data_IF_083612888250
#
_entry.id   IF_083612888250
#
_cell.length_a   1.000
_cell.length_b   1.000
_cell.length_c   1.000
_cell.angle_alpha   90.00
_cell.angle_beta   90.00
_cell.angle_gamma   90.00
#
_symmetry.space_group_name_H-M   'P 1'
#
loop_
_entity.id
_entity.type
_entity.pdbx_description
1 polymer ?
#
# COMPACT_ATOMS: atom_id res chain seq x y z
N UNK A 1 57.59 12.33 -73.96
CA UNK A 1 59.12 11.71 -73.50
C UNK A 1 58.71 10.82 -73.11
N UNK A 2 59.15 10.09 -73.64
CA UNK A 2 58.30 8.59 -73.03
C UNK A 2 59.76 7.79 -72.47
N UNK A 3 59.55 7.00 -71.13
CA UNK A 3 60.30 6.27 -70.34
C UNK A 3 59.49 4.93 -69.93
N UNK A 4 59.71 3.42 -70.48
CA UNK A 4 59.31 2.85 -69.77
C UNK A 4 60.42 2.00 -69.37
N UNK A 5 60.34 0.94 -68.43
CA UNK A 5 60.96 0.43 -67.68
C UNK A 5 59.91 -0.99 -67.52
N UNK A 6 59.86 -2.00 -68.07
CA UNK A 6 60.27 -3.48 -67.99
C UNK A 6 60.27 -4.18 -66.61
N UNK A 7 59.30 -5.46 -66.50
CA UNK A 7 59.21 -6.26 -65.72
C UNK A 7 60.23 -6.81 -65.33
N UNK A 8 59.65 -7.57 -63.69
CA UNK A 8 60.36 -8.32 -63.17
C UNK A 8 59.45 -9.78 -62.34
N UNK A 9 59.00 -10.30 -63.10
CA UNK A 9 58.05 -11.23 -62.83
C UNK A 9 58.72 -12.20 -61.23
N UNK A 10 58.05 -12.29 -60.31
CA UNK A 10 58.18 -13.37 -59.63
C UNK A 10 57.13 -14.14 -59.15
N UNK A 11 56.99 -15.71 -59.81
CA UNK A 11 55.89 -16.45 -58.77
C UNK A 11 56.25 -16.17 -57.57
N UNK A 12 55.61 -16.49 -56.83
CA UNK A 12 55.55 -16.82 -55.06
C UNK A 12 54.18 -17.70 -55.24
N UNK A 13 54.59 -19.10 -54.61
CA UNK A 13 54.04 -20.27 -54.67
C UNK A 13 52.57 -20.15 -53.96
N UNK A 14 51.61 -20.97 -54.29
CA UNK A 14 50.31 -21.21 -53.83
C UNK A 14 50.62 -22.28 -52.43
N UNK A 15 50.68 -21.33 -51.73
CA UNK A 15 50.17 -22.08 -49.51
C UNK A 15 48.88 -22.75 -49.88
N UNK A 16 48.89 -23.90 -49.09
CA UNK A 16 47.62 -24.39 -49.42
C UNK A 16 46.78 -23.77 -48.27
N UNK A 17 45.68 -23.15 -48.08
CA UNK A 17 44.74 -22.76 -47.22
C UNK A 17 43.91 -24.12 -46.26
N UNK A 18 44.72 -24.21 -45.37
CA UNK A 18 43.74 -24.90 -44.65
C UNK A 18 42.84 -23.75 -43.88
N UNK A 19 41.68 -24.63 -43.90
CA UNK A 19 40.53 -23.88 -43.36
C UNK A 19 40.92 -24.00 -41.96
N UNK A 20 40.79 -23.57 -41.08
CA UNK A 20 40.81 -23.71 -39.45
C UNK A 20 39.23 -24.47 -39.41
N UNK A 21 38.89 -25.01 -38.86
CA UNK A 21 37.41 -25.50 -38.86
C UNK A 21 37.51 -25.46 -36.75
N UNK A 22 36.53 -23.58 -36.92
CA UNK A 22 36.55 -23.17 -36.07
C UNK A 22 35.80 -24.62 -35.09
N UNK A 23 36.02 -25.05 -33.88
CA UNK A 23 35.38 -25.70 -33.67
C UNK A 23 34.29 -25.15 -32.28
N UNK A 24 32.97 -24.94 -33.25
CA UNK A 24 31.98 -24.72 -32.36
C UNK A 24 32.05 -25.64 -31.68
N UNK A 25 31.87 -24.76 -29.94
CA UNK A 25 31.86 -25.10 -28.65
C UNK A 25 30.21 -25.83 -28.60
N UNK A 26 29.44 -26.82 -28.99
CA UNK A 26 28.34 -27.05 -28.19
C UNK A 26 28.27 -26.90 -27.15
N UNK A 27 27.57 -26.05 -26.29
CA UNK A 27 27.13 -25.43 -25.37
C UNK A 27 26.17 -26.94 -25.36
N UNK A 28 26.31 -27.80 -24.15
CA UNK A 28 25.81 -28.75 -24.14
C UNK A 28 24.60 -28.40 -23.50
N UNK A 29 23.19 -28.44 -23.81
CA UNK A 29 22.08 -27.89 -23.42
C UNK A 29 21.48 -29.03 -22.07
N UNK A 30 21.56 -29.17 -21.13
CA UNK A 30 21.73 -29.79 -20.02
C UNK A 30 20.04 -30.06 -20.17
N UNK A 31 19.90 -31.37 -20.55
CA UNK A 31 18.41 -30.95 -20.46
C UNK A 31 18.29 -31.72 -18.95
N UNK A 32 17.23 -30.99 -18.06
CA UNK A 32 16.29 -31.60 -16.99
C UNK A 32 15.87 -32.94 -17.14
N UNK A 33 16.05 -33.67 -16.09
CA UNK A 33 15.48 -34.98 -16.04
C UNK A 33 13.90 -34.62 -15.66
N UNK A 34 13.25 -35.39 -15.81
CA UNK A 34 11.46 -35.22 -15.16
C UNK A 34 11.25 -35.03 -14.01
N UNK A 35 12.18 -36.09 -13.48
CA UNK A 35 12.35 -36.31 -11.74
C UNK A 35 12.74 -35.25 -11.18
N UNK A 36 13.75 -34.74 -11.89
CA UNK A 36 14.57 -33.22 -11.58
C UNK A 36 13.41 -32.01 -11.22
N UNK A 37 12.62 -31.92 -12.09
CA UNK A 37 11.33 -30.95 -12.37
C UNK A 37 10.40 -31.14 -11.17
N UNK A 38 10.35 -32.68 -10.75
CA UNK A 38 9.04 -33.22 -9.87
C UNK A 38 9.79 -32.65 -8.35
N UNK A 39 11.09 -32.51 -8.43
CA UNK A 39 11.53 -32.18 -6.50
C UNK A 39 11.21 -31.35 -7.00
N UNK A 40 11.65 -30.48 -7.70
CA UNK A 40 11.51 -28.66 -7.75
C UNK A 40 10.04 -28.00 -7.22
N UNK A 41 9.22 -28.73 -8.12
CA UNK A 41 7.99 -28.32 -7.74
C UNK A 41 7.01 -28.85 -6.60
N UNK A 42 7.65 -30.21 -6.38
CA UNK A 42 7.65 -30.31 -4.45
C UNK A 42 8.15 -29.51 -3.46
N UNK A 43 9.56 -28.92 -3.88
CA UNK A 43 10.10 -28.17 -2.57
C UNK A 43 9.26 -27.28 -3.05
N UNK A 44 9.17 -26.26 -4.08
CA UNK A 44 8.13 -25.09 -4.11
C UNK A 44 6.58 -25.11 -3.41
N UNK A 45 6.14 -26.73 -3.65
CA UNK A 45 4.66 -26.32 -3.03
C UNK A 45 4.36 -26.59 -1.48
N UNK A 46 6.13 -27.03 -1.16
CA UNK A 46 6.14 -27.29 0.54
C UNK A 46 6.59 -25.85 0.74
N UNK A 47 6.98 -25.06 0.07
CA UNK A 47 7.76 -23.56 0.75
C UNK A 47 6.22 -22.27 0.74
N UNK A 48 5.67 -22.71 -0.33
CA UNK A 48 4.23 -22.23 -0.44
C UNK A 48 3.52 -22.47 0.59
N UNK A 49 3.30 -23.83 0.88
CA UNK A 49 2.09 -23.65 1.99
C UNK A 49 2.33 -23.38 3.57
N UNK A 50 3.51 -23.19 3.69
CA UNK A 50 3.98 -22.45 4.58
C UNK A 50 4.44 -21.16 4.67
N UNK A 51 4.76 -20.72 3.71
CA UNK A 51 5.12 -19.00 3.36
C UNK A 51 3.71 -18.13 3.17
N UNK A 52 2.72 -18.90 2.24
CA UNK A 52 1.19 -18.07 2.31
C UNK A 52 0.42 -17.49 3.40
N UNK A 53 0.23 -18.87 4.03
CA UNK A 53 -0.51 -18.38 5.62
C UNK A 53 -0.07 -17.02 6.41
N UNK A 54 1.26 -17.64 6.50
CA UNK A 54 2.21 -16.54 7.28
C UNK A 54 2.37 -14.73 6.73
N UNK A 55 2.72 -14.67 5.47
CA UNK A 55 2.32 -13.38 4.63
C UNK A 55 0.49 -12.45 4.70
N UNK A 56 -0.34 -13.76 4.32
CA UNK A 56 -1.67 -13.24 5.10
C UNK A 56 -1.61 -12.61 6.49
N UNK A 57 -1.60 -13.00 6.88
CA UNK A 57 -1.58 -12.36 9.29
C UNK A 57 -0.79 -11.68 8.61
N UNK A 58 0.36 -10.98 8.37
CA UNK A 58 1.20 -9.49 8.08
C UNK A 58 0.45 -8.56 7.79
N UNK A 59 -0.15 -8.89 6.28
CA UNK A 59 -0.77 -7.95 5.20
C UNK A 59 -2.41 -7.41 5.87
N UNK A 60 -3.04 -8.51 6.99
CA UNK A 60 -3.85 -8.21 8.22
C UNK A 60 -3.44 -6.97 9.08
N UNK A 61 -2.70 -7.21 10.12
CA UNK A 61 -1.86 -6.84 10.79
C UNK A 61 -1.79 -4.96 10.11
N UNK A 62 -0.94 -5.19 9.03
CA UNK A 62 -0.41 -3.99 8.43
C UNK A 62 -2.04 -2.52 8.21
N UNK A 63 -2.91 -3.75 7.44
CA UNK A 63 -4.23 -3.11 7.47
C UNK A 63 -4.83 -2.40 8.76
N UNK A 64 -4.63 -3.35 9.72
CA UNK A 64 -5.61 -2.48 10.83
C UNK A 64 -4.81 -1.46 11.36
N UNK A 65 -2.97 -1.63 11.56
CA UNK A 65 -2.77 -0.65 11.72
C UNK A 65 -3.14 0.61 10.80
N UNK A 66 -2.83 0.86 10.00
CA UNK A 66 -2.94 1.88 8.86
C UNK A 66 -4.14 2.67 9.24
N UNK A 67 -4.97 1.56 9.30
CA UNK A 67 -6.53 2.03 9.48
C UNK A 67 -6.76 3.34 10.50
N UNK A 68 -6.04 2.53 11.98
CA UNK A 68 -6.32 3.24 13.27
C UNK A 68 -4.91 4.59 12.49
N UNK A 69 -4.00 4.21 12.24
CA UNK A 69 -3.23 5.74 12.08
C UNK A 69 -3.96 6.63 11.43
N UNK A 70 -4.59 6.04 9.93
CA UNK A 70 -5.40 7.13 8.89
C UNK A 70 -6.47 7.62 10.11
N UNK A 71 -7.18 7.08 10.74
CA UNK A 71 -8.29 7.35 11.91
C UNK A 71 -7.63 8.95 12.54
N UNK A 72 -6.78 8.79 13.17
CA UNK A 72 -6.11 9.24 14.46
C UNK A 72 -5.28 10.40 13.72
N UNK A 73 -4.84 10.04 12.62
CA UNK A 73 -4.00 11.50 12.11
C UNK A 73 -5.57 12.00 11.16
N UNK A 74 -6.18 11.79 10.95
CA UNK A 74 -7.92 12.45 9.69
C UNK A 74 -7.93 13.68 11.37
N UNK A 75 -8.23 12.77 12.42
CA UNK A 75 -8.91 13.59 13.52
C UNK A 75 -7.98 14.53 14.27
N UNK A 76 -6.71 14.24 14.38
CA UNK A 76 -5.87 15.48 14.79
C UNK A 76 -5.44 16.19 13.94
N UNK A 77 -5.60 16.21 12.78
CA UNK A 77 -5.04 17.05 11.32
C UNK A 77 -6.83 18.19 11.45
N UNK A 78 -8.09 17.64 11.66
CA UNK A 78 -9.18 17.87 12.12
C UNK A 78 -9.32 18.82 12.96
N UNK A 79 -8.61 18.70 14.10
CA UNK A 79 -8.62 19.49 15.57
C UNK A 79 -7.98 20.71 15.07
N UNK A 80 -6.63 20.57 14.95
CA UNK A 80 -5.65 21.80 14.27
C UNK A 80 -5.72 22.60 13.65
N UNK A 81 -7.00 21.58 12.31
CA UNK A 81 -7.38 22.48 11.52
C UNK A 81 -8.20 23.47 11.88
N UNK A 82 -9.79 23.15 12.87
CA UNK A 82 -10.46 24.13 13.87
C UNK A 82 -9.77 24.62 14.51
N UNK A 83 -9.02 24.72 15.54
CA UNK A 83 -7.72 25.69 16.29
C UNK A 83 -7.39 27.00 15.22
N UNK A 84 -6.56 26.64 13.87
CA UNK A 84 -6.22 27.38 13.74
C UNK A 84 -7.04 28.56 12.33
N UNK A 85 -7.51 27.97 11.70
CA UNK A 85 -9.16 28.26 11.34
C UNK A 85 -10.22 29.11 12.13
N UNK A 86 -9.90 28.88 13.46
CA UNK A 86 -11.28 29.81 14.27
C UNK A 86 -12.99 28.99 13.74
N UNK A 87 -12.56 28.06 12.95
CA UNK A 87 -14.30 27.60 12.48
C UNK A 87 -14.23 26.29 12.71
N UNK A 88 -15.37 25.55 13.62
CA UNK A 88 -15.84 24.11 13.19
C UNK A 88 -15.41 23.77 12.06
N UNK A 89 -14.81 22.33 12.77
CA UNK A 89 -14.38 21.44 11.13
C UNK A 89 -15.38 20.16 11.68
N UNK A 90 -15.49 19.49 10.70
CA UNK A 90 -16.13 18.10 10.76
C UNK A 90 -15.34 16.94 9.96
N UNK A 91 -15.40 15.90 10.60
CA UNK A 91 -14.79 14.46 9.70
C UNK A 91 -15.89 13.86 9.69
N UNK A 92 -16.09 13.14 8.64
CA UNK A 92 -17.31 12.83 8.20
C UNK A 92 -16.62 11.29 8.21
N UNK A 93 -17.58 9.71 8.67
CA UNK A 93 -16.89 8.42 8.76
C UNK A 93 -18.02 8.28 7.57
N UNK A 94 -18.16 7.07 6.72
CA UNK A 94 -18.89 6.00 6.12
C UNK A 94 -18.68 4.69 6.54
N UNK A 95 -19.70 4.44 7.40
CA UNK A 95 -19.71 3.01 8.24
C UNK A 95 -19.51 1.79 6.88
N UNK A 96 -20.41 2.17 6.15
CA UNK A 96 -21.20 1.02 5.24
C UNK A 96 -20.26 0.30 3.89
N UNK A 97 -20.17 -0.95 3.84
CA UNK A 97 -19.37 -1.37 3.62
C UNK A 97 -19.13 -1.48 1.84
N UNK A 98 -19.91 -0.70 1.37
CA UNK A 98 -19.34 -0.31 -0.26
C UNK A 98 -18.49 0.72 -0.17
N UNK A 99 -18.25 1.50 0.83
CA UNK A 99 -17.80 3.45 0.92
C UNK A 99 -17.44 2.89 2.40
N UNK A 100 -16.43 2.52 2.91
CA UNK A 100 -15.70 2.37 3.92
C UNK A 100 -14.48 3.84 3.92
N UNK A 101 -15.09 4.79 4.41
CA UNK A 101 -13.84 6.17 3.76
C UNK A 101 -14.29 6.87 4.97
N UNK A 102 -13.42 8.17 5.20
CA UNK A 102 -12.94 8.99 6.36
C UNK A 102 -12.78 10.29 5.49
N UNK A 103 -13.01 11.40 5.93
CA UNK A 103 -13.32 12.58 5.59
C UNK A 103 -13.07 13.72 5.95
N UNK A 104 -12.30 15.05 5.94
CA UNK A 104 -12.35 16.04 6.95
C UNK A 104 -13.41 17.18 6.07
N UNK A 105 -14.65 17.58 6.42
CA UNK A 105 -15.20 18.38 6.10
C UNK A 105 -15.28 19.63 6.46
N UNK A 106 -15.08 21.22 5.90
CA UNK A 106 -15.07 22.42 6.72
C UNK A 106 -14.02 22.41 7.01
N UNK A 107 -13.77 24.10 7.38
CA UNK A 107 -12.51 24.37 7.14
C UNK A 107 -12.32 25.26 6.06
N UNK A 108 -12.46 26.12 6.04
CA UNK A 108 -11.63 26.79 4.70
C UNK A 108 -10.79 27.52 4.73
N UNK A 109 -9.81 27.12 4.50
CA UNK A 109 -8.80 28.41 4.31
C UNK A 109 -8.91 29.95 3.48
N UNK A 110 -8.49 30.51 4.13
CA UNK A 110 -8.93 32.03 3.02
C UNK A 110 -9.16 32.19 1.91
N UNK A 111 -9.26 31.62 1.30
CA UNK A 111 -9.64 31.36 -0.26
C UNK A 111 -10.88 30.89 -0.27
N UNK A 112 -11.50 30.06 0.62
CA UNK A 112 -12.77 29.55 0.17
C UNK A 112 -13.05 27.91 -0.31
N UNK A 113 -11.89 26.91 -0.28
CA UNK A 113 -11.83 25.65 -0.76
C UNK A 113 -12.37 25.14 0.31
N UNK A 114 -13.36 24.27 0.61
CA UNK A 114 -13.19 23.41 2.07
C UNK A 114 -12.11 22.45 2.00
N UNK A 115 -10.91 22.63 2.74
CA UNK A 115 -10.43 21.19 2.77
C UNK A 115 -10.73 20.21 3.07
N UNK A 116 -10.73 19.32 2.09
CA UNK A 116 -11.37 17.84 1.80
C UNK A 116 -9.83 17.05 2.00
N UNK A 117 -10.00 16.21 2.78
CA UNK A 117 -8.68 14.92 2.70
C UNK A 117 -9.74 14.09 3.01
N UNK A 118 -9.67 13.16 1.75
CA UNK A 118 -10.25 12.08 2.03
C UNK A 118 -9.72 10.63 2.37
N UNK A 119 -9.44 9.47 2.87
CA UNK A 119 -9.13 8.45 2.73
C UNK A 119 -10.13 7.35 3.11
N UNK A 120 -9.77 5.91 2.67
CA UNK A 120 -10.68 4.87 2.33
C UNK A 120 -10.21 3.99 3.25
N UNK A 121 -10.53 3.41 3.97
CA UNK A 121 -10.29 2.15 5.05
C UNK A 121 -9.62 1.17 4.10
N UNK A 122 -8.66 0.27 4.46
CA UNK A 122 -8.16 -1.06 4.01
C UNK A 122 -8.80 -2.20 4.19
N UNK A 123 -8.96 -2.70 2.82
CA UNK A 123 -9.51 -3.92 2.67
C UNK A 123 -9.20 -5.17 3.81
N UNK A 124 -10.25 -5.54 4.15
CA UNK A 124 -10.35 -6.65 5.60
C UNK A 124 -10.46 -5.84 6.95
N UNK A 125 -10.50 -4.50 6.81
CA UNK A 125 -11.03 -4.17 8.23
C UNK A 125 -12.61 -3.49 8.46
N UNK A 126 -12.74 -4.03 8.91
CA UNK A 126 -14.37 -3.46 9.22
C UNK A 126 -14.95 -2.55 10.40
N UNK A 127 -15.61 -1.65 10.46
CA UNK A 127 -16.19 -0.63 11.40
C UNK A 127 -17.05 -1.44 11.70
N UNK A 128 -17.65 -2.38 12.97
CA UNK A 128 -18.04 -2.53 14.21
C UNK A 128 -19.26 -2.48 14.74
N UNK A 129 -18.58 -0.99 15.63
CA UNK A 129 -19.43 -0.35 16.26
C UNK A 129 -18.95 1.47 16.06
N UNK A 130 -20.03 2.43 15.83
CA UNK A 130 -19.48 3.40 15.31
C UNK A 130 -21.08 4.28 16.43
N UNK A 131 -20.27 4.75 17.72
CA UNK A 131 -21.44 5.94 17.91
C UNK A 131 -20.61 7.54 18.31
N UNK A 132 -21.55 8.42 18.16
CA UNK A 132 -21.00 9.61 18.36
C UNK A 132 -22.34 10.18 19.43
N UNK A 133 -21.78 10.95 20.87
CA UNK A 133 -22.43 11.89 21.66
C UNK A 133 -23.43 10.76 21.95
N UNK A 134 -23.08 8.98 22.48
CA UNK A 134 -24.21 8.57 23.01
C UNK A 134 -25.43 7.67 21.91
N UNK A 135 -25.01 8.56 20.66
CA UNK A 135 -26.18 7.84 19.54
C UNK A 135 -25.11 7.13 18.71
N UNK A 136 -26.17 5.73 18.34
CA UNK A 136 -24.96 4.62 17.18
C UNK A 136 -25.64 5.22 15.70
N UNK A 137 -24.45 5.16 15.21
CA UNK A 137 -24.38 5.30 13.50
C UNK A 137 -23.39 4.09 13.04
N UNK A 138 -23.75 3.05 13.28
CA UNK A 138 -23.22 1.41 12.81
C UNK A 138 -23.72 1.36 11.64
N UNK A 139 -24.75 1.44 11.34
CA UNK A 139 -25.70 1.44 10.20
C UNK A 139 -26.13 2.39 9.59
N UNK A 140 -25.98 3.28 9.90
CA UNK A 140 -25.42 4.99 9.10
C UNK A 140 -25.16 5.09 7.91
N UNK A 141 -25.55 5.83 6.69
CA UNK A 141 -25.00 6.18 5.26
C UNK A 141 -23.47 6.59 5.92
N UNK A 142 -24.16 7.64 6.91
CA UNK A 142 -22.60 8.27 7.38
C UNK A 142 -22.43 9.04 9.04
N UNK A 143 -21.77 9.22 9.46
CA UNK A 143 -21.55 9.41 10.69
C UNK A 143 -20.50 11.05 10.54
N UNK A 144 -20.89 12.43 11.18
CA UNK A 144 -20.38 13.30 11.70
C UNK A 144 -19.67 13.80 12.82
N UNK A 145 -18.65 14.16 12.75
CA UNK A 145 -17.69 14.12 13.92
C UNK A 145 -17.45 16.06 14.14
N UNK A 146 -17.89 16.63 14.99
CA UNK A 146 -17.29 18.04 15.05
C UNK A 146 -15.97 18.64 15.96
N UNK A 147 -15.48 18.89 15.17
CA UNK A 147 -14.12 19.52 16.14
C UNK A 147 -14.23 21.12 16.37
N UNK A 148 -14.51 21.41 17.42
CA UNK A 148 -14.57 23.05 17.80
C UNK A 148 -13.25 23.77 17.61
N UNK A 149 -13.14 25.26 17.39
CA UNK A 149 -12.00 26.06 17.27
C UNK A 149 -10.96 26.37 18.97
N UNK A 150 -11.99 26.17 19.93
CA UNK A 150 -11.54 25.98 21.47
C UNK A 150 -10.63 24.54 22.12
N UNK A 151 -10.74 24.27 20.34
CA UNK A 151 -9.65 22.72 20.70
C UNK A 151 -10.53 21.17 21.18
N UNK A 152 -11.91 21.46 21.58
CA UNK A 152 -13.08 20.64 21.54
C UNK A 152 -13.64 19.98 20.49
N UNK A 153 -13.85 18.68 20.87
CA UNK A 153 -14.68 17.98 20.02
C UNK A 153 -16.02 17.02 20.47
N UNK A 154 -16.73 16.63 19.34
CA UNK A 154 -17.69 15.50 19.95
C UNK A 154 -17.22 14.51 20.54
N UNK A 155 -18.12 13.65 21.17
CA UNK A 155 -17.33 12.39 21.90
C UNK A 155 -17.81 11.41 20.94
N UNK A 156 -16.64 10.66 20.72
CA UNK A 156 -16.55 9.22 19.23
C UNK A 156 -16.09 8.16 20.13
N UNK A 157 -16.98 6.86 19.70
CA UNK A 157 -16.53 5.52 20.06
C UNK A 157 -16.90 4.82 18.23
N UNK A 158 -15.35 4.35 17.95
CA UNK A 158 -15.49 3.65 16.85
C UNK A 158 -14.49 2.24 17.09
N UNK A 159 -14.86 1.53 16.96
CA UNK A 159 -14.49 -0.22 16.85
C UNK A 159 -14.42 -0.42 15.56
N UNK A 160 -13.05 -0.90 15.29
CA UNK A 160 -12.53 -1.63 13.94
C UNK A 160 -12.55 -2.84 14.63
N UNK A 161 -13.24 -3.75 13.17
CA UNK A 161 -12.82 -5.42 13.71
C UNK A 161 -11.52 -6.21 12.33
N UNK A 162 -10.60 -6.84 12.02
CA UNK A 162 -9.75 -7.81 11.53
C UNK A 162 -9.81 -8.96 11.48
N UNK A 163 -10.80 -9.55 10.82
CA UNK A 163 -10.07 -11.50 11.70
C UNK A 163 -9.66 -11.72 12.74
N UNK A 164 -10.04 -11.15 13.91
CA UNK A 164 -10.39 -10.95 15.00
C UNK A 164 -9.06 -10.49 16.03
N UNK A 165 -8.20 -8.92 15.23
CA UNK A 165 -7.90 -7.87 16.32
C UNK A 165 -9.33 -7.13 15.86
N UNK A 166 -9.60 -6.73 17.49
CA UNK A 166 -9.83 -5.52 17.38
C UNK A 166 -9.38 -4.42 18.52
N UNK A 167 -9.85 -3.32 17.63
CA UNK A 167 -9.47 -2.10 18.18
C UNK A 167 -10.57 -0.89 18.06
N UNK A 168 -10.57 -0.07 19.36
CA UNK A 168 -11.36 0.80 19.69
C UNK A 168 -10.62 2.19 20.01
N UNK A 169 -10.89 2.95 19.33
CA UNK A 169 -10.54 4.58 18.98
C UNK A 169 -11.77 5.20 19.71
N UNK A 170 -11.46 6.03 20.36
CA UNK A 170 -12.32 6.56 21.28
C UNK A 170 -11.87 8.22 21.46
N UNK A 171 -12.68 9.28 20.79
CA UNK A 171 -12.21 10.52 20.77
C UNK A 171 -12.93 11.24 22.50
N UNK A 172 -12.32 12.18 22.84
CA UNK A 172 -12.93 12.29 24.47
C UNK A 172 -13.42 14.10 24.23
N UNK A 173 -14.14 14.36 24.50
CA UNK A 173 -14.95 15.64 24.42
C UNK A 173 -14.09 16.42 24.27
N UNK A 174 -13.50 16.81 26.43
CA UNK A 174 -12.75 17.59 26.42
C UNK A 174 -11.32 18.14 25.61
N UNK A 175 -10.53 16.95 25.42
CA UNK A 175 -9.44 16.96 24.69
C UNK A 175 -9.41 17.21 23.03
N UNK A 176 -10.53 16.77 22.73
CA UNK A 176 -10.39 16.09 21.31
C UNK A 176 -9.13 15.54 20.70
N UNK A 177 -9.09 14.99 21.45
CA UNK A 177 -7.50 14.03 20.87
C UNK A 177 -8.44 12.35 21.10
N UNK A 178 -8.10 11.46 19.69
CA UNK A 178 -8.04 9.82 19.96
C UNK A 178 -6.96 9.31 20.58
N UNK A 179 -8.04 8.38 21.34
CA UNK A 179 -7.16 7.05 22.42
C UNK A 179 -7.57 5.74 21.51
N UNK A 180 -6.41 5.16 21.76
CA UNK A 180 -6.51 3.59 20.50
C UNK A 180 -6.63 2.60 22.20
N UNK A 181 -7.26 2.14 22.18
CA UNK A 181 -7.26 0.33 22.87
C UNK A 181 -7.65 -0.28 22.65
N UNK A 182 -6.65 -1.91 22.65
CA UNK A 182 -7.02 -2.98 22.15
C UNK A 182 -7.76 -3.71 22.93
N UNK A 183 -9.03 -4.37 22.14
CA UNK A 183 -9.93 -5.22 22.49
C UNK A 183 -9.31 -6.28 22.21
N UNK A 184 -9.19 -7.41 23.48
CA UNK A 184 -8.57 -8.91 23.61
C UNK A 184 -9.99 -9.82 23.25
#
# INVERSE_FOLDING_TARGET
MKFQVSSCGRRLADAPHHPLRARRREKSLRAYTLIELMIVVAIIGLIAAMGVPALNRMLIKEGMRKAVSDITETCITARAEAIFSGHTVAVVIRPGPADRSIAIEGGGNSHGSPYVSSGRLPDGVDIEAFGINTLDYTESEFGRILFYSDGTSDEMTLVLRSRGDERKITLEYATGYPMVTDLK
#
